data_IF_275190428693
#
_entry.id   IF_275190428693
#
_cell.length_a   1.000
_cell.length_b   1.000
_cell.length_c   1.000
_cell.angle_alpha   90.00
_cell.angle_beta   90.00
_cell.angle_gamma   90.00
#
_symmetry.space_group_name_H-M   'P 1'
#
loop_
_entity.id
_entity.type
_entity.pdbx_description
1 polymer ?
#
# COMPACT_ATOMS: atom_id res chain seq x y z
N UNK A 1 -13.42 53.22 -41.43
CA UNK A 1 -13.03 52.43 -40.40
C UNK A 1 -12.47 51.12 -40.44
N UNK A 2 -11.27 50.85 -39.55
CA UNK A 2 -9.82 50.01 -39.77
C UNK A 2 -10.67 49.75 -38.28
N UNK A 3 -10.59 47.95 -37.87
CA UNK A 3 -10.81 47.55 -36.93
C UNK A 3 -9.91 47.70 -36.13
N UNK A 4 -10.39 47.68 -35.08
CA UNK A 4 -8.98 47.21 -33.71
C UNK A 4 -8.92 45.41 -33.50
N UNK A 5 -7.42 45.19 -33.68
CA UNK A 5 -7.36 43.70 -33.60
C UNK A 5 -6.39 43.48 -32.38
N UNK A 6 -6.44 43.55 -31.21
CA UNK A 6 -4.96 43.69 -30.03
C UNK A 6 -5.04 42.11 -29.64
N UNK A 7 -4.19 41.13 -30.31
CA UNK A 7 -4.48 39.95 -30.06
C UNK A 7 -3.43 39.96 -28.58
N UNK A 8 -4.41 39.38 -27.44
CA UNK A 8 -3.61 38.87 -25.83
C UNK A 8 -2.57 37.90 -26.43
N UNK A 9 -1.09 37.81 -25.77
CA UNK A 9 -0.64 36.63 -25.96
C UNK A 9 -0.63 36.02 -24.37
N UNK A 10 -1.69 35.12 -24.29
CA UNK A 10 -1.99 33.86 -23.18
C UNK A 10 -0.09 32.80 -23.25
N UNK A 11 0.24 33.42 -22.23
CA UNK A 11 1.14 32.35 -22.04
C UNK A 11 0.80 30.88 -21.05
N UNK A 12 0.82 29.87 -21.96
CA UNK A 12 0.37 28.83 -21.87
C UNK A 12 1.52 28.15 -20.53
N UNK A 13 1.51 28.44 -19.57
CA UNK A 13 2.07 27.66 -18.41
C UNK A 13 1.38 26.14 -18.60
N UNK A 14 2.80 25.05 -19.62
CA UNK A 14 2.32 23.89 -19.51
C UNK A 14 3.05 23.28 -18.10
N UNK A 15 2.08 23.17 -17.15
CA UNK A 15 1.94 22.41 -15.64
C UNK A 15 1.88 21.26 -16.46
N UNK A 16 2.79 20.45 -16.76
CA UNK A 16 3.00 18.82 -16.23
C UNK A 16 2.53 18.05 -14.78
N UNK A 17 1.10 18.06 -15.02
CA UNK A 17 0.57 17.03 -13.99
C UNK A 17 1.21 15.66 -13.80
N UNK A 18 2.39 15.55 -13.06
CA UNK A 18 2.72 14.23 -12.90
C UNK A 18 1.53 13.69 -12.34
N UNK A 19 1.37 12.76 -13.04
CA UNK A 19 -0.29 11.56 -13.06
C UNK A 19 0.68 10.75 -11.78
N UNK A 20 0.93 10.99 -10.53
CA UNK A 20 0.63 9.89 -10.04
C UNK A 20 -0.70 9.26 -10.02
N UNK A 21 -0.84 8.31 -10.05
CA UNK A 21 -2.30 7.55 -10.54
C UNK A 21 -2.60 7.58 -8.83
N UNK A 22 -3.58 8.34 -8.60
CA UNK A 22 -4.64 8.35 -7.76
C UNK A 22 -5.59 7.16 -7.41
N UNK A 23 -4.62 5.78 -7.24
CA UNK A 23 -5.69 4.89 -7.24
C UNK A 23 -6.65 5.35 -6.34
N UNK A 24 -8.06 4.72 -6.53
CA UNK A 24 -9.07 5.34 -6.11
C UNK A 24 -9.07 4.74 -4.62
N UNK A 25 -8.63 5.03 -3.43
CA UNK A 25 -9.24 3.91 -2.45
C UNK A 25 -10.51 4.11 -2.48
N UNK A 26 -11.46 2.81 -3.00
CA UNK A 26 -12.56 2.21 -2.24
C UNK A 26 -12.56 2.11 -1.16
N UNK A 27 -13.30 2.21 -0.39
CA UNK A 27 -13.61 2.34 0.82
C UNK A 27 -14.36 1.25 0.92
N UNK A 28 -13.67 -0.21 0.93
CA UNK A 28 -13.73 -1.50 1.01
C UNK A 28 -14.12 -1.86 2.57
N UNK A 29 -15.51 -1.90 2.27
CA UNK A 29 -16.49 -1.90 3.44
C UNK A 29 -15.96 -3.48 4.13
N UNK A 30 -15.67 -3.45 5.36
CA UNK A 30 -15.61 -4.84 6.67
C UNK A 30 -16.53 -5.65 6.04
N UNK A 31 -16.30 -6.47 6.22
CA UNK A 31 -17.57 -7.88 5.85
C UNK A 31 -18.14 -7.66 4.57
N UNK A 32 -17.27 -7.00 3.14
CA UNK A 32 -17.90 -7.41 2.27
C UNK A 32 -17.37 -8.57 1.40
N UNK A 33 -17.24 -9.69 0.75
CA UNK A 33 -16.43 -10.45 -0.09
C UNK A 33 -16.15 -9.87 -1.23
N UNK A 34 -14.52 -10.02 -1.28
CA UNK A 34 -13.44 -9.46 -2.01
C UNK A 34 -12.69 -8.14 -1.28
N UNK A 35 -13.42 -7.90 0.11
CA UNK A 35 -12.68 -6.46 0.13
C UNK A 35 -11.19 -6.29 0.84
N UNK A 36 -10.41 -5.60 0.62
CA UNK A 36 -9.02 -6.13 1.63
C UNK A 36 -8.94 -4.40 2.13
N UNK A 37 -8.70 -4.43 3.06
CA UNK A 37 -7.83 -3.06 4.06
C UNK A 37 -6.97 -2.76 4.63
N UNK A 38 -5.57 -2.01 4.40
CA UNK A 38 -4.44 -2.05 5.08
C UNK A 38 -4.60 -0.83 6.50
N UNK A 39 -3.56 -0.86 7.43
CA UNK A 39 -3.23 -0.40 8.13
C UNK A 39 -2.38 0.75 7.83
N UNK A 40 -1.43 1.32 9.02
CA UNK A 40 -0.38 2.14 9.65
C UNK A 40 0.25 1.32 9.20
N UNK A 41 1.50 1.98 9.02
CA UNK A 41 2.66 1.87 9.14
C UNK A 41 3.90 2.31 9.75
N UNK A 42 4.51 1.30 10.85
CA UNK A 42 5.30 2.15 12.11
C UNK A 42 6.41 1.75 11.51
N UNK A 43 7.21 2.93 11.64
CA UNK A 43 8.80 3.15 11.08
C UNK A 43 9.95 3.10 12.50
N UNK A 44 10.35 2.23 12.46
CA UNK A 44 11.19 2.33 13.56
C UNK A 44 12.35 2.64 13.27
N UNK A 45 13.26 3.42 13.36
CA UNK A 45 14.97 3.80 13.16
C UNK A 45 15.39 3.27 14.67
N UNK A 46 16.32 2.33 13.60
CA UNK A 46 17.91 1.67 14.33
C UNK A 46 18.84 1.62 14.00
N UNK A 47 20.04 2.80 14.31
CA UNK A 47 21.01 2.34 14.41
C UNK A 47 21.16 3.22 12.27
N UNK A 48 21.61 2.39 11.33
CA UNK A 48 21.86 2.39 9.67
C UNK A 48 20.69 2.05 8.95
N UNK A 49 19.58 1.39 9.97
CA UNK A 49 18.15 0.99 9.37
C UNK A 49 16.77 1.23 9.70
N UNK A 50 15.93 1.25 9.04
CA UNK A 50 14.64 1.71 9.55
C UNK A 50 13.78 0.25 9.63
N UNK A 51 13.45 -0.43 10.63
CA UNK A 51 12.82 -1.09 10.70
C UNK A 51 11.07 -1.08 10.37
N UNK A 52 10.35 -1.36 9.28
CA UNK A 52 9.09 -0.99 8.82
C UNK A 52 8.13 -2.22 9.33
N UNK A 53 7.33 -2.00 10.09
CA UNK A 53 6.19 -2.55 11.01
C UNK A 53 4.72 -2.16 10.31
N UNK A 54 4.26 -3.39 9.55
CA UNK A 54 2.79 -2.77 8.56
C UNK A 54 1.59 -4.19 9.52
N UNK A 55 0.83 -2.84 10.21
CA UNK A 55 -0.09 -3.85 10.60
C UNK A 55 -0.91 -4.56 9.43
N UNK A 56 -1.53 -5.81 10.37
CA UNK A 56 -1.79 -6.93 9.16
C UNK A 56 -3.14 -6.34 8.67
N UNK A 57 -3.22 -6.25 7.09
CA UNK A 57 -4.41 -5.88 6.20
C UNK A 57 -5.62 -7.13 6.65
N UNK A 58 -7.08 -6.24 6.70
CA UNK A 58 -8.18 -7.30 6.63
C UNK A 58 -8.49 -7.67 5.32
N UNK A 59 -8.25 -8.97 4.82
CA UNK A 59 -8.67 -9.33 3.72
C UNK A 59 -9.77 -10.69 3.59
N UNK A 60 -10.56 -10.22 3.06
CA UNK A 60 -12.23 -11.45 2.74
C UNK A 60 -11.93 -12.16 1.37
N UNK A 61 -12.54 -13.37 1.21
CA UNK A 61 -12.46 -14.15 0.21
C UNK A 61 -13.22 -13.45 -1.02
N UNK A 62 -13.24 -13.63 -1.90
CA UNK A 62 -13.84 -13.46 -3.41
C UNK A 62 -14.98 -13.71 -3.00
N UNK A 63 -16.19 -12.59 -4.04
CA UNK A 63 -17.47 -13.36 -4.24
C UNK A 63 -17.85 -15.19 -4.43
N UNK A 64 -18.21 -15.96 -4.22
CA UNK A 64 -18.58 -16.98 -5.26
C UNK A 64 -18.54 -18.30 -4.21
N UNK A 65 -17.66 -18.06 -3.39
CA UNK A 65 -17.18 -19.40 -2.34
C UNK A 65 -18.73 -19.23 -1.88
N UNK A 66 -18.68 -20.85 -0.95
CA UNK A 66 -19.41 -21.47 -0.36
C UNK A 66 -19.41 -20.56 1.12
N UNK A 67 -20.84 -21.18 2.00
CA UNK A 67 -20.77 -20.79 3.41
C UNK A 67 -19.33 -21.30 4.36
N UNK A 68 -18.20 -20.70 4.81
CA UNK A 68 -17.54 -21.43 5.14
C UNK A 68 -16.09 -22.05 4.42
N UNK A 69 -16.09 -21.94 3.47
CA UNK A 69 -15.57 -22.62 2.15
C UNK A 69 -14.37 -21.42 2.22
N UNK A 70 -13.17 -21.55 2.67
CA UNK A 70 -11.89 -21.28 2.50
C UNK A 70 -11.13 -20.96 1.26
N UNK A 71 -10.91 -19.35 0.81
CA UNK A 71 -9.96 -19.07 -0.05
C UNK A 71 -8.63 -18.88 0.51
N UNK A 72 -7.73 -19.38 0.17
CA UNK A 72 -6.28 -18.96 0.67
C UNK A 72 -5.86 -18.14 -0.02
N UNK A 73 -4.99 -16.83 0.53
CA UNK A 73 -4.83 -15.62 0.49
C UNK A 73 -3.35 -15.76 0.78
N UNK A 74 -2.40 -14.78 -0.31
CA UNK A 74 -1.19 -14.60 0.11
C UNK A 74 -0.96 -13.29 0.30
N UNK A 75 0.07 -13.10 0.98
CA UNK A 75 0.22 -11.29 1.22
C UNK A 75 1.91 -10.98 1.89
N UNK A 76 2.48 -9.85 1.21
CA UNK A 76 3.65 -9.65 1.51
C UNK A 76 3.74 -8.03 1.73
N UNK A 77 4.87 -7.52 2.34
CA UNK A 77 5.29 -5.97 2.42
C UNK A 77 6.34 -5.45 1.59
N UNK A 78 6.17 -4.48 0.67
CA UNK A 78 6.78 -4.36 -0.37
C UNK A 78 6.68 -2.72 -0.44
N UNK A 79 8.54 -2.27 -0.38
CA UNK A 79 8.80 -0.82 0.31
C UNK A 79 9.63 -0.43 -1.17
N UNK A 80 8.61 0.73 -1.37
CA UNK A 80 9.35 1.76 -2.40
C UNK A 80 9.98 2.82 -2.28
N UNK A 81 11.36 3.21 -2.80
CA UNK A 81 11.77 4.89 -2.34
C UNK A 81 10.69 5.21 -3.09
N UNK A 82 10.17 6.37 -2.38
CA UNK A 82 9.17 7.28 -2.70
C UNK A 82 9.42 8.18 -3.59
N UNK A 83 10.92 8.66 -3.49
CA UNK A 83 11.62 9.80 -4.74
C UNK A 83 11.46 9.16 -6.45
N UNK A 84 11.88 7.70 -6.12
CA UNK A 84 12.82 7.13 -7.31
C UNK A 84 11.48 5.96 -7.96
N UNK A 85 10.97 5.44 -7.19
CA UNK A 85 9.59 4.41 -7.58
C UNK A 85 10.48 3.19 -7.54
N UNK A 86 11.92 2.91 -7.17
CA UNK A 86 12.25 1.99 -7.30
C UNK A 86 12.25 0.88 -6.15
N UNK A 87 11.54 -0.60 -6.04
CA UNK A 87 12.43 -1.20 -5.11
C UNK A 87 12.73 -0.80 -4.25
N UNK A 88 13.00 -0.73 -2.97
CA UNK A 88 13.60 -0.66 -1.91
C UNK A 88 14.05 -1.95 -1.17
N UNK A 89 12.53 -3.01 -0.89
CA UNK A 89 13.00 -4.17 -0.58
C UNK A 89 11.13 -4.96 -0.48
N UNK A 90 11.50 -6.19 -0.64
CA UNK A 90 10.20 -6.77 -0.21
C UNK A 90 10.35 -8.20 1.15
N UNK A 91 9.34 -8.34 1.42
CA UNK A 91 9.52 -9.32 2.44
C UNK A 91 9.00 -10.69 1.91
N UNK A 92 8.84 -12.20 2.39
CA UNK A 92 8.33 -12.92 2.20
C UNK A 92 6.84 -13.03 2.12
N UNK A 93 6.33 -13.90 1.22
CA UNK A 93 5.07 -14.61 0.70
C UNK A 93 4.68 -15.16 1.97
N UNK A 94 3.63 -14.57 3.05
CA UNK A 94 2.58 -15.24 3.85
C UNK A 94 1.86 -15.58 3.66
N UNK A 95 0.65 -16.53 4.42
CA UNK A 95 -0.33 -16.74 3.60
C UNK A 95 -1.38 -17.11 4.56
N UNK A 96 -2.45 -16.44 4.38
CA UNK A 96 -4.11 -16.98 5.54
C UNK A 96 -5.27 -17.27 4.56
N UNK A 97 -5.54 -17.78 5.43
CA UNK A 97 -7.73 -18.01 4.61
C UNK A 97 -8.24 -17.30 5.56
N UNK A 98 -9.50 -16.90 4.48
CA UNK A 98 -10.15 -16.40 4.55
C UNK A 98 -11.86 -16.84 4.22
N UNK A 99 -12.94 -16.18 4.72
CA UNK A 99 -14.15 -16.80 3.85
C UNK A 99 -14.65 -15.53 3.32
N UNK A 100 -15.99 -15.64 2.85
CA UNK A 100 -17.09 -14.40 2.06
C UNK A 100 -17.26 -13.45 3.52
N UNK A 101 -17.46 -14.19 4.63
CA UNK A 101 -18.03 -13.25 5.83
C UNK A 101 -17.03 -13.22 6.60
N UNK A 102 -15.79 -13.88 6.83
CA UNK A 102 -15.03 -14.02 7.85
C UNK A 102 -13.19 -13.74 7.21
N UNK A 103 -13.05 -12.67 7.66
CA UNK A 103 -11.36 -12.26 7.44
C UNK A 103 -10.53 -13.20 7.57
N UNK A 104 -9.38 -12.82 6.61
CA UNK A 104 -7.82 -14.30 6.84
C UNK A 104 -7.27 -13.74 8.44
N UNK A 105 -7.19 -14.70 8.77
CA UNK A 105 -6.53 -14.93 9.94
C UNK A 105 -4.40 -14.79 9.49
N UNK A 106 -4.14 -13.49 9.65
CA UNK A 106 -3.16 -12.95 9.07
C UNK A 106 -2.18 -11.86 10.10
N UNK A 107 -0.69 -12.33 9.92
CA UNK A 107 -0.04 -11.76 11.12
C UNK A 107 0.30 -10.45 10.25
N UNK A 108 1.35 -9.59 11.07
CA UNK A 108 1.63 -8.39 11.03
C UNK A 108 3.47 -8.49 10.20
N UNK A 109 3.32 -7.94 9.53
CA UNK A 109 4.29 -8.50 8.54
C UNK A 109 5.87 -7.11 8.85
N UNK A 110 7.16 -7.92 8.45
CA UNK A 110 8.27 -6.46 9.09
C UNK A 110 9.13 -6.84 7.83
N UNK A 111 9.60 -6.16 7.74
CA UNK A 111 11.00 -5.25 6.93
C UNK A 111 11.91 -4.95 7.51
N UNK A 112 13.23 -4.58 7.09
CA UNK A 112 14.53 -3.78 7.55
C UNK A 112 14.49 -3.37 6.27
N UNK A 113 14.96 -1.61 5.90
CA UNK A 113 15.67 -0.93 5.05
C UNK A 113 16.64 -0.18 5.64
N UNK A 114 17.23 -0.46 4.52
CA UNK A 114 19.01 0.88 5.06
C UNK A 114 18.89 2.51 4.82
N UNK A 115 18.68 2.85 6.20
CA UNK A 115 18.56 3.90 6.60
C UNK A 115 19.49 4.93 5.40
N UNK A 116 19.41 5.65 4.58
CA UNK A 116 19.89 6.61 3.56
C UNK A 116 19.20 7.92 3.13
N UNK A 117 19.72 8.91 4.26
CA UNK A 117 19.03 9.97 4.37
C UNK A 117 19.64 10.79 2.62
N UNK A 118 18.66 11.46 2.05
CA UNK A 118 17.25 11.72 2.09
C UNK A 118 15.91 11.11 1.73
N UNK A 119 16.47 9.69 1.60
CA UNK A 119 15.24 8.56 1.17
C UNK A 119 13.89 8.67 2.21
N UNK A 120 12.97 8.66 1.35
CA UNK A 120 11.35 8.25 1.73
C UNK A 120 11.23 7.49 1.11
N UNK A 121 10.43 6.44 1.99
CA UNK A 121 9.99 5.27 1.78
C UNK A 121 7.82 5.20 1.90
N UNK A 122 7.45 4.67 0.69
CA UNK A 122 6.07 3.91 0.74
C UNK A 122 6.42 2.66 0.52
N UNK A 123 5.27 2.23 1.63
CA UNK A 123 4.72 1.44 2.68
C UNK A 123 3.26 0.45 1.85
N UNK A 124 3.84 -1.00 1.06
CA UNK A 124 2.55 -1.42 0.53
C UNK A 124 2.34 -2.59 0.88
N UNK A 125 1.18 -3.08 0.76
CA UNK A 125 0.39 -4.60 0.94
C UNK A 125 0.49 -5.11 -0.02
N UNK A 126 1.35 -6.25 -0.35
CA UNK A 126 0.37 -7.32 -1.52
C UNK A 126 0.13 -7.94 -1.17
N UNK A 127 -1.31 -8.16 -2.04
CA UNK A 127 -2.33 -9.15 -1.59
C UNK A 127 -2.58 -10.07 -2.78
N UNK A 128 -2.66 -11.01 -2.45
CA UNK A 128 -2.95 -11.97 -3.74
C UNK A 128 -4.25 -13.16 -3.19
N UNK A 129 -5.35 -13.19 -4.02
CA UNK A 129 -5.96 -14.45 -3.58
C UNK A 129 -6.10 -15.28 -4.96
N UNK A 130 -5.69 -16.64 -3.98
CA UNK A 130 -5.24 -17.74 -4.80
C UNK A 130 -6.76 -18.69 -5.50
N UNK A 131 -6.01 -19.52 -6.52
CA UNK A 131 -7.07 -20.33 -7.01
C UNK A 131 -6.98 -21.42 -6.02
N UNK A 132 -8.06 -22.25 -6.52
CA UNK A 132 -8.40 -23.65 -5.10
C UNK A 132 -6.73 -24.63 -5.29
N UNK A 133 -5.94 -24.16 -5.91
CA UNK A 133 -5.18 -25.16 -6.23
C UNK A 133 -3.69 -24.60 -5.55
N UNK A 134 -3.77 -23.52 -5.13
CA UNK A 134 -3.03 -22.46 -4.16
C UNK A 134 -1.62 -22.39 -4.30
N UNK A 135 -1.88 -22.15 -6.21
CA UNK A 135 -0.27 -21.74 -6.96
C UNK A 135 -0.47 -20.44 -7.62
N UNK A 136 -1.82 -20.42 -8.35
CA UNK A 136 -2.10 -19.14 -9.04
C UNK A 136 -2.97 -17.87 -8.90
N UNK A 137 -2.35 -17.20 -8.61
CA UNK A 137 -3.28 -15.65 -7.92
C UNK A 137 -4.54 -15.41 -8.85
N UNK A 138 -5.69 -15.66 -8.86
CA UNK A 138 -6.88 -15.35 -9.28
C UNK A 138 -7.01 -13.69 -9.48
N UNK A 139 -6.87 -12.80 -8.42
CA UNK A 139 -7.23 -11.75 -7.80
C UNK A 139 -5.82 -11.05 -7.38
N UNK A 140 -5.74 -9.73 -7.24
CA UNK A 140 -4.66 -9.44 -6.50
C UNK A 140 -4.90 -7.56 -6.39
N UNK A 141 -4.05 -7.16 -5.38
CA UNK A 141 -4.64 -5.69 -4.62
C UNK A 141 -3.03 -5.39 -3.87
N UNK A 142 -2.93 -4.07 -4.02
CA UNK A 142 -1.60 -3.38 -3.59
C UNK A 142 -2.24 -2.27 -2.81
N UNK A 143 -1.87 -2.32 -1.57
CA UNK A 143 -2.84 -1.68 -0.42
C UNK A 143 -1.77 -0.79 0.24
N UNK A 144 -1.80 1.05 -0.24
CA UNK A 144 -0.73 1.40 0.46
C UNK A 144 -1.18 1.50 2.06
N UNK A 145 -0.26 1.76 2.82
CA UNK A 145 -0.35 2.15 4.29
C UNK A 145 -1.21 3.65 4.33
N UNK A 146 -1.93 4.24 5.48
CA UNK A 146 -2.74 4.51 5.25
C UNK A 146 -2.05 6.20 6.22
N UNK A 147 -0.97 5.68 6.59
CA UNK A 147 -0.58 6.44 7.58
C UNK A 147 0.88 5.71 7.78
N UNK A 148 1.74 6.72 8.23
CA UNK A 148 3.38 6.40 8.57
C UNK A 148 3.68 7.11 9.86
N UNK A 149 3.88 6.13 11.35
CA UNK A 149 3.95 6.41 12.57
C UNK A 149 5.19 6.38 12.63
N UNK A 150 6.31 7.31 12.60
CA UNK A 150 7.72 7.07 12.98
C UNK A 150 8.13 7.18 14.50
N UNK A 151 9.10 6.28 14.74
CA UNK A 151 9.43 6.02 16.37
C UNK A 151 11.30 6.24 16.06
N UNK A 152 11.97 6.58 16.63
CA UNK A 152 13.25 6.98 17.41
C UNK A 152 13.62 5.86 18.68
N UNK A 153 14.06 4.51 18.76
CA UNK A 153 13.19 3.46 19.17
C UNK A 153 12.24 3.59 19.92
N UNK A 154 12.23 3.75 21.28
CA UNK A 154 10.78 3.88 21.99
C UNK A 154 9.98 5.19 21.65
N UNK A 155 10.83 6.22 21.18
CA UNK A 155 10.31 7.84 21.88
C UNK A 155 8.89 8.10 20.06
N UNK A 156 7.94 8.31 20.18
CA UNK A 156 7.21 8.74 18.96
C UNK A 156 7.86 9.92 18.76
N UNK A 157 8.00 10.38 17.26
CA UNK A 157 8.30 11.14 16.67
C UNK A 157 6.91 11.78 15.88
N UNK A 158 5.74 11.11 15.60
CA UNK A 158 4.53 11.67 15.21
C UNK A 158 3.87 10.59 13.90
N UNK A 159 3.07 11.28 13.28
CA UNK A 159 2.72 10.74 12.36
C UNK A 159 3.06 11.58 10.87
N UNK A 160 3.21 11.03 9.92
CA UNK A 160 3.70 11.31 8.48
C UNK A 160 3.10 10.61 7.19
N UNK A 161 3.22 11.51 6.07
CA UNK A 161 3.23 10.99 4.75
C UNK A 161 3.71 9.98 3.95
N UNK A 162 5.20 9.87 4.33
CA UNK A 162 5.98 8.73 4.71
C UNK A 162 7.02 8.14 5.42
N UNK A 163 7.43 7.05 5.39
CA UNK A 163 8.52 6.48 6.21
C UNK A 163 9.37 7.22 5.48
N UNK A 164 10.42 8.06 6.84
CA UNK A 164 11.57 8.82 6.89
C UNK A 164 12.68 8.54 7.97
#
# INVERSE_FOLDING_TARGET
MIGKLTTALALATTTTALVLGAGTASAATEGVPGAAVTGQATCTHKNDKIRIEIDSPVVYAQPGYLPGENQQIRYRTVVVDAAQGTLAVAGEWETGKATDTKAADMDDTKVDVLRNDPNAYLVIQEVEWLAPDGENPVAATDLYATSYLIKDGRTELGTFDYCQ
#
